data_IF_276829287357
#
_entry.id   IF_276829287357
#
_cell.length_a   1.000
_cell.length_b   1.000
_cell.length_c   1.000
_cell.angle_alpha   90.00
_cell.angle_beta   90.00
_cell.angle_gamma   90.00
#
_symmetry.space_group_name_H-M   'P 1'
#
loop_
_entity.id
_entity.type
_entity.pdbx_description
1 polymer ?
#
# COMPACT_ATOMS: atom_id res chain seq x y z
N UNK A 1 -1.80 -29.62 45.58
CA UNK A 1 -2.46 -29.10 44.36
C UNK A 1 -2.89 -27.74 43.74
N UNK A 2 -3.52 -27.25 44.72
CA UNK A 2 -4.00 -26.15 45.17
C UNK A 2 -2.44 -24.87 44.41
N UNK A 3 -1.37 -24.76 44.76
CA UNK A 3 -0.60 -23.86 44.33
C UNK A 3 0.00 -24.16 42.39
N UNK A 4 0.12 -25.52 42.27
CA UNK A 4 -0.02 -25.22 40.93
C UNK A 4 -0.69 -25.16 39.86
N UNK A 5 -2.85 -25.42 40.16
CA UNK A 5 -3.65 -24.65 39.98
C UNK A 5 -3.33 -23.29 39.64
N UNK A 6 -3.19 -22.25 40.83
CA UNK A 6 -3.15 -21.03 40.98
C UNK A 6 -1.41 -20.95 39.72
N UNK A 7 -0.57 -21.38 39.26
CA UNK A 7 0.37 -21.44 38.38
C UNK A 7 0.00 -21.30 37.35
N UNK A 8 -0.62 -22.50 37.24
CA UNK A 8 -1.23 -22.55 35.99
C UNK A 8 -2.16 -21.62 35.36
N UNK A 9 -3.16 -21.10 36.23
CA UNK A 9 -3.88 -19.70 35.84
C UNK A 9 -3.49 -18.50 36.05
N UNK A 10 -2.56 -18.00 36.24
CA UNK A 10 -1.58 -17.04 36.16
C UNK A 10 -0.77 -16.80 34.82
N UNK A 11 0.22 -18.25 34.39
CA UNK A 11 0.61 -18.39 33.51
C UNK A 11 -0.23 -18.35 31.74
N UNK A 12 -1.00 -19.09 31.75
CA UNK A 12 -2.63 -19.00 31.24
C UNK A 12 -3.34 -16.98 30.88
N UNK A 13 -3.07 -16.53 32.21
CA UNK A 13 -3.07 -15.04 31.92
C UNK A 13 -2.16 -14.51 31.27
N UNK A 14 -0.82 -14.43 32.01
CA UNK A 14 0.12 -13.75 31.49
C UNK A 14 0.11 -13.90 29.60
N UNK A 15 0.04 -15.52 29.12
CA UNK A 15 -0.22 -15.56 27.69
C UNK A 15 -1.59 -14.78 27.02
N UNK A 16 -2.19 -14.98 27.54
CA UNK A 16 -3.29 -13.94 27.16
C UNK A 16 -3.74 -12.07 26.82
N UNK A 17 -2.94 -11.92 28.03
CA UNK A 17 -2.39 -10.56 28.27
C UNK A 17 -1.50 -9.71 26.82
N UNK A 18 -0.28 -10.93 26.72
CA UNK A 18 0.88 -11.10 25.81
C UNK A 18 0.23 -11.05 24.38
N UNK A 19 -0.81 -11.55 24.05
CA UNK A 19 -1.55 -11.30 23.27
C UNK A 19 -2.07 -10.77 22.76
N UNK A 20 -2.87 -10.06 23.49
CA UNK A 20 -3.76 -8.69 24.24
C UNK A 20 -2.49 -7.66 23.26
N UNK A 21 -1.95 -7.60 24.20
CA UNK A 21 -0.92 -6.21 23.49
C UNK A 21 -0.42 -6.28 22.13
N UNK A 22 -0.31 -7.47 21.78
CA UNK A 22 -0.26 -7.73 20.11
C UNK A 22 -1.35 -7.20 19.51
N UNK A 23 -2.65 -7.27 19.67
CA UNK A 23 -3.18 -6.96 19.29
C UNK A 23 -3.57 -5.13 19.05
N UNK A 24 -3.44 -4.36 20.39
CA UNK A 24 -3.30 -3.45 20.66
C UNK A 24 -2.23 -2.88 20.30
N UNK A 25 -0.92 -3.13 19.68
CA UNK A 25 0.30 -3.14 18.97
C UNK A 25 -0.22 -2.73 17.42
N UNK A 26 -0.68 -3.83 16.89
CA UNK A 26 -1.40 -4.20 15.30
C UNK A 26 -2.43 -3.35 15.51
N UNK A 27 -3.78 -2.50 16.06
CA UNK A 27 -4.58 -1.70 15.87
C UNK A 27 -3.84 -0.35 15.95
N UNK A 28 -2.73 -0.39 16.87
CA UNK A 28 -1.78 1.46 16.54
C UNK A 28 -1.26 1.54 15.48
N UNK A 29 -1.09 0.58 14.50
CA UNK A 29 -0.09 0.46 13.36
C UNK A 29 -1.14 0.84 12.33
N UNK A 30 -2.35 0.19 12.54
CA UNK A 30 -3.70 0.76 11.63
C UNK A 30 -4.19 1.73 10.80
N UNK A 31 -4.71 2.63 12.91
CA UNK A 31 -4.80 3.74 13.00
C UNK A 31 -4.11 4.75 13.75
N UNK A 32 -3.09 5.01 12.88
CA UNK A 32 -2.12 6.06 14.15
C UNK A 32 -2.66 7.22 14.41
N UNK A 33 -2.36 7.95 16.11
CA UNK A 33 -3.02 8.36 16.52
C UNK A 33 -4.76 8.54 17.14
N UNK A 34 -5.39 7.35 17.03
CA UNK A 34 -6.73 6.93 17.12
C UNK A 34 -6.76 6.51 18.09
N UNK A 35 -7.32 5.61 19.19
CA UNK A 35 -7.97 5.21 20.18
C UNK A 35 -8.45 3.50 19.81
N UNK A 36 -7.09 2.46 20.32
CA UNK A 36 -7.37 1.12 19.41
C UNK A 36 -8.34 0.80 19.75
N UNK A 37 -9.23 0.27 18.61
CA UNK A 37 -10.07 -0.47 19.02
C UNK A 37 -9.93 -1.90 19.86
N UNK A 38 -10.61 -1.98 21.32
CA UNK A 38 -10.88 -2.97 21.92
C UNK A 38 -11.13 -4.49 21.20
N UNK A 39 -11.99 -4.71 20.00
CA UNK A 39 -12.66 -5.46 19.85
C UNK A 39 -11.77 -5.91 18.41
N UNK A 40 -10.65 -7.28 18.68
CA UNK A 40 -9.90 -7.81 17.93
C UNK A 40 -10.72 -8.37 16.59
N UNK A 41 -12.16 -8.77 16.66
CA UNK A 41 -12.17 -8.88 15.25
C UNK A 41 -13.02 -7.67 14.81
N UNK A 42 -13.02 -6.71 14.90
CA UNK A 42 -13.00 -4.90 14.61
C UNK A 42 -11.62 -4.61 13.96
N UNK A 43 -10.30 -5.16 14.65
CA UNK A 43 -9.18 -4.80 14.10
C UNK A 43 -8.96 -5.64 13.12
N UNK A 44 -9.36 -7.25 13.09
CA UNK A 44 -8.59 -8.11 11.76
C UNK A 44 -9.61 -7.70 10.39
N UNK A 45 -10.42 -6.94 10.81
CA UNK A 45 -11.60 -6.38 9.51
C UNK A 45 -11.13 -5.40 9.14
N UNK A 46 -10.50 -4.50 9.95
CA UNK A 46 -10.11 -2.96 9.28
C UNK A 46 -8.74 -3.44 8.74
N UNK A 47 -7.73 -4.15 9.05
CA UNK A 47 -6.83 -4.43 8.59
C UNK A 47 -6.76 -5.23 7.40
N UNK A 48 -7.82 -6.28 6.87
CA UNK A 48 -8.46 -6.56 6.00
C UNK A 48 -8.75 -5.79 4.96
N UNK A 49 -9.89 -4.89 5.00
CA UNK A 49 -10.26 -3.82 4.23
C UNK A 49 -8.97 -2.97 4.24
N UNK A 50 -7.87 -2.89 4.51
CA UNK A 50 -7.05 -1.86 4.75
C UNK A 50 -5.78 -2.91 3.18
N UNK A 51 -5.50 -3.75 3.55
CA UNK A 51 -5.01 -4.95 2.38
C UNK A 51 -5.77 -4.69 1.26
N UNK A 52 -7.21 -4.91 1.13
CA UNK A 52 -7.69 -4.62 -0.01
C UNK A 52 -7.58 -3.58 -0.59
N UNK A 53 -8.04 -2.48 0.03
CA UNK A 53 -7.99 -1.10 -0.60
C UNK A 53 -6.26 -0.54 -1.56
N UNK A 54 -5.26 -0.84 -0.14
CA UNK A 54 -3.95 -0.79 -0.81
C UNK A 54 -3.36 -1.65 -1.98
N UNK A 55 -4.28 -2.95 -1.94
CA UNK A 55 -3.82 -3.51 -3.15
C UNK A 55 -4.27 -3.10 -4.40
N UNK A 56 -6.06 -2.83 -4.11
CA UNK A 56 -6.30 -1.99 -5.30
C UNK A 56 -5.84 -0.64 -5.85
N UNK A 57 -5.24 -0.06 -4.62
CA UNK A 57 -4.51 1.71 -4.98
C UNK A 57 -3.20 1.21 -5.80
N UNK A 58 -2.06 -0.04 -5.56
CA UNK A 58 -1.68 -0.27 -5.93
C UNK A 58 -1.43 -0.61 -7.54
N UNK A 59 -2.28 -1.29 -8.05
CA UNK A 59 -2.63 -2.21 -8.71
C UNK A 59 -3.07 -0.71 -10.21
N UNK A 60 -3.71 0.21 -9.47
CA UNK A 60 -4.46 1.41 -9.76
C UNK A 60 -2.82 2.60 -10.65
N UNK A 61 -2.25 2.66 -9.74
CA UNK A 61 -0.79 3.25 -9.35
C UNK A 61 0.08 2.53 -10.51
N UNK A 62 0.21 0.98 -11.00
CA UNK A 62 0.46 0.72 -11.79
C UNK A 62 -0.18 0.98 -13.12
N UNK A 63 -1.02 0.92 -13.26
CA UNK A 63 -2.10 1.16 -14.83
C UNK A 63 -1.70 2.23 -14.95
N UNK A 64 -1.78 3.37 -13.97
CA UNK A 64 -1.16 4.98 -14.58
C UNK A 64 0.28 5.00 -15.12
N UNK A 65 1.22 4.42 -14.71
CA UNK A 65 2.51 4.38 -14.87
C UNK A 65 2.98 3.91 -15.64
N UNK A 66 1.85 2.83 -16.02
CA UNK A 66 1.83 1.79 -17.56
C UNK A 66 1.75 3.16 -18.94
N UNK A 67 0.69 3.34 -18.73
CA UNK A 67 -0.20 4.79 -19.74
C UNK A 67 0.56 5.88 -19.84
N UNK A 68 0.98 6.33 -18.42
CA UNK A 68 2.41 7.14 -18.73
C UNK A 68 3.52 7.09 -19.42
N UNK A 69 4.14 6.08 -19.10
CA UNK A 69 5.29 5.56 -19.97
C UNK A 69 4.87 5.31 -21.55
N UNK A 70 3.88 5.18 -22.06
CA UNK A 70 3.61 4.65 -23.40
C UNK A 70 3.26 6.21 -23.46
N UNK A 71 2.34 7.40 -23.17
CA UNK A 71 2.48 8.59 -23.16
C UNK A 71 3.54 9.18 -23.46
N UNK A 72 4.84 9.29 -22.75
CA UNK A 72 6.08 9.27 -22.90
C UNK A 72 6.49 8.82 -24.20
N UNK A 73 6.61 7.45 -24.77
CA UNK A 73 7.15 6.95 -25.84
C UNK A 73 6.69 7.62 -27.26
N UNK A 74 4.84 7.94 -27.42
CA UNK A 74 4.25 8.21 -28.17
C UNK A 74 4.48 9.63 -28.35
N UNK A 75 4.72 10.71 -27.33
CA UNK A 75 5.34 12.02 -27.52
C UNK A 75 7.12 12.45 -27.65
N UNK A 76 7.54 11.23 -27.59
CA UNK A 76 8.98 11.44 -28.31
C UNK A 76 8.94 11.00 -29.59
N UNK A 77 7.83 10.07 -29.59
CA UNK A 77 8.25 9.90 -31.44
C UNK A 77 7.58 10.84 -31.92
N UNK A 78 6.54 11.51 -31.77
CA UNK A 78 6.08 12.88 -32.12
C UNK A 78 7.11 13.75 -32.36
N UNK A 79 7.92 13.80 -31.44
CA UNK A 79 9.07 14.93 -31.36
C UNK A 79 9.78 14.97 -32.47
N UNK A 80 10.32 13.56 -32.56
CA UNK A 80 11.24 13.16 -33.71
C UNK A 80 10.49 13.19 -34.89
N UNK A 81 9.50 13.24 -35.24
CA UNK A 81 8.96 13.67 -37.00
C UNK A 81 8.76 14.65 -36.65
N UNK A 82 8.27 15.69 -35.87
CA UNK A 82 8.28 17.11 -35.96
C UNK A 82 9.66 17.42 -36.16
N UNK A 83 10.92 16.81 -35.71
CA UNK A 83 12.42 17.01 -36.35
C UNK A 83 13.12 17.18 -37.36
N UNK A 84 12.81 16.00 -37.89
CA UNK A 84 12.72 15.41 -39.02
C UNK A 84 11.93 16.08 -40.57
N UNK A 85 10.89 16.62 -40.11
CA UNK A 85 9.76 17.40 -40.75
C UNK A 85 10.79 18.96 -40.72
N UNK A 86 10.53 19.34 -39.74
CA UNK A 86 11.71 20.64 -39.80
C UNK A 86 13.29 20.86 -40.46
N UNK A 87 13.55 19.85 -40.36
CA UNK A 87 14.69 19.52 -40.86
C UNK A 87 15.00 19.42 -42.72
N UNK A 88 13.79 18.90 -43.10
CA UNK A 88 12.94 18.66 -44.48
C UNK A 88 12.65 20.00 -44.91
N UNK A 89 11.69 20.74 -44.62
CA UNK A 89 11.81 21.90 -44.46
C UNK A 89 12.19 22.83 -44.49
N UNK A 90 13.37 23.00 -44.16
CA UNK A 90 14.93 23.61 -43.98
C UNK A 90 15.42 23.54 -45.56
N UNK A 91 15.64 22.09 -45.72
CA UNK A 91 16.81 21.98 -46.84
C UNK A 91 15.61 22.21 -48.25
N UNK A 92 14.45 22.44 -48.04
CA UNK A 92 13.37 22.91 -49.11
C UNK A 92 13.54 24.48 -49.32
N UNK A 93 13.87 25.04 -47.92
CA UNK A 93 13.53 26.46 -48.32
C UNK A 93 15.54 27.23 -48.72
N UNK A 94 16.24 26.35 -48.66
CA UNK A 94 17.48 26.41 -49.22
C UNK A 94 17.87 26.06 -50.42
N UNK A 95 17.14 25.32 -51.06
CA UNK A 95 16.99 25.41 -52.55
C UNK A 95 16.14 25.96 -53.23
#
# INVERSE_FOLDING_TARGET
MICMCQHLKLLGKLRRNKLNDRFLEFGSTLEPGKPVKADKAAILSDATLMVIQLRSEAQQLKETNGSLEEKIKELKAEKDELRDEKQKLKLEESL
#
